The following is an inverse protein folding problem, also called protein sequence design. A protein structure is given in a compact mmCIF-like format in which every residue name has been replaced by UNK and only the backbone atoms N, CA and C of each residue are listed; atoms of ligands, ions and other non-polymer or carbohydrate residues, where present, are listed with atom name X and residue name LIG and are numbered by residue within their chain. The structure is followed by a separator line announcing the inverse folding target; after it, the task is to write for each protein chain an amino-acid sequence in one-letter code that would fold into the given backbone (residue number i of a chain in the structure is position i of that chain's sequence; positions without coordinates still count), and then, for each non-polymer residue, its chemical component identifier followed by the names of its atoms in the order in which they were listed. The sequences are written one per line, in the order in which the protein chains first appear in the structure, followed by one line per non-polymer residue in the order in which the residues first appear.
data_IF_871671167891
#
_entry.id   IF_871671167891
#
_cell.length_a   1.000
_cell.length_b   1.000
_cell.length_c   1.000
_cell.angle_alpha   90.00
_cell.angle_beta   90.00
_cell.angle_gamma   90.00
#
_symmetry.space_group_name_H-M   'P 1'
#
loop_
_entity.id
_entity.type
_entity.pdbx_description
1 polymer ?
#
# COMPACT_ATOMS: atom_id res chain seq x y z
N UNK A 1 25.26 -19.41 -3.39
CA UNK A 1 24.82 -18.90 -1.65
C UNK A 1 24.23 -17.42 -2.16
N UNK A 2 22.62 -17.47 -2.06
CA UNK A 2 21.77 -16.94 -1.88
C UNK A 2 21.93 -16.07 -1.10
N UNK A 3 22.06 -14.22 -1.32
CA UNK A 3 22.24 -13.12 0.04
C UNK A 3 21.36 -13.12 0.98
N UNK A 4 21.31 -13.03 2.02
CA UNK A 4 19.93 -12.71 2.72
C UNK A 4 19.69 -11.23 2.59
N UNK A 5 17.86 -10.92 1.73
CA UNK A 5 17.68 -9.41 1.45
C UNK A 5 17.27 -8.76 2.72
N UNK A 6 17.77 -7.72 2.54
CA UNK A 6 17.64 -6.48 3.87
C UNK A 6 16.85 -5.18 3.22
N UNK A 7 15.67 -5.05 3.67
CA UNK A 7 15.13 -3.72 4.08
C UNK A 7 14.62 -2.76 5.20
N UNK A 8 15.34 -1.88 5.27
CA UNK A 8 15.00 -1.08 5.77
C UNK A 8 13.57 -0.17 5.44
N UNK A 9 12.74 -0.13 6.41
CA UNK A 9 11.79 0.61 6.44
C UNK A 9 11.41 1.67 7.97
N UNK A 10 11.30 2.85 6.93
CA UNK A 10 11.22 3.96 8.04
C UNK A 10 10.22 5.00 7.29
N UNK A 11 8.57 4.83 7.64
CA UNK A 11 8.08 5.65 6.60
C UNK A 11 7.48 6.74 7.41
N UNK A 12 7.74 7.94 6.56
CA UNK A 12 7.27 9.32 7.06
C UNK A 12 5.32 8.91 7.36
N UNK A 13 5.54 10.10 7.72
CA UNK A 13 3.76 10.22 9.07
C UNK A 13 2.98 10.37 7.80
N UNK A 14 1.71 9.67 7.81
CA UNK A 14 0.34 9.81 6.69
C UNK A 14 -0.19 11.35 6.65
N UNK A 15 -0.72 11.82 5.92
CA UNK A 15 -1.15 13.22 5.81
C UNK A 15 -3.10 13.23 4.90
N UNK A 16 -4.11 13.74 5.40
CA UNK A 16 -5.07 13.34 4.57
C UNK A 16 -5.23 14.86 3.50
N UNK A 17 -4.01 15.40 3.28
CA UNK A 17 -4.14 16.86 1.92
C UNK A 17 -2.73 16.34 1.47
N UNK A 18 -1.82 15.52 1.36
CA UNK A 18 -0.25 15.34 1.12
C UNK A 18 -0.39 15.47 -1.07
N UNK A 19 -1.89 14.57 -1.18
CA UNK A 19 -2.15 14.62 -2.47
C UNK A 19 -2.88 15.60 -3.24
N UNK A 20 -4.16 15.95 -2.80
CA UNK A 20 -5.34 16.93 -2.47
C UNK A 20 -5.64 17.54 -1.56
N UNK A 21 -5.49 19.04 -1.90
CA UNK A 21 -5.77 19.82 -1.07
C UNK A 21 -7.23 20.03 -1.45
N UNK A 22 -8.04 20.73 0.18
CA UNK A 22 -9.68 20.89 -0.19
C UNK A 22 -10.06 21.29 -1.56
N UNK A 23 -10.93 20.68 -1.74
CA UNK A 23 -11.32 20.76 -3.05
C UNK A 23 -12.33 20.18 -3.66
N UNK A 24 -13.52 21.39 -4.03
CA UNK A 24 -15.05 20.82 -4.90
C UNK A 24 -15.01 20.71 -6.28
N UNK A 25 -15.73 20.20 -7.36
CA UNK A 25 -15.87 20.31 -8.33
C UNK A 25 -17.37 20.23 -8.73
N UNK A 26 -17.71 21.43 -9.68
CA UNK A 26 -19.47 21.18 -10.17
C UNK A 26 -19.63 20.21 -11.09
N UNK A 27 -18.77 19.88 -11.78
CA UNK A 27 -19.18 18.67 -12.95
C UNK A 27 -17.80 17.04 -12.47
N UNK A 28 -18.25 16.42 -12.99
CA UNK A 28 -17.61 15.03 -13.47
C UNK A 28 -15.91 15.81 -14.06
N UNK A 29 -14.87 15.12 -13.67
CA UNK A 29 -13.73 15.35 -13.84
C UNK A 29 -12.45 15.11 -12.78
N UNK A 30 -11.02 15.64 -13.40
CA UNK A 30 -10.27 15.52 -12.49
C UNK A 30 -10.24 16.32 -11.47
N UNK A 31 -9.55 15.84 -10.30
CA UNK A 31 -9.00 16.91 -9.09
C UNK A 31 -7.99 17.63 -9.28
N UNK A 32 -7.80 18.82 -8.68
CA UNK A 32 -6.05 19.41 -8.85
C UNK A 32 -5.32 18.40 -7.69
N UNK A 33 -4.20 17.90 -8.53
CA UNK A 33 -3.30 17.08 -7.10
C UNK A 33 -2.30 18.27 -6.96
N UNK A 34 -2.26 18.86 -6.05
CA UNK A 34 -1.43 20.04 -5.30
C UNK A 34 -1.47 20.01 -3.65
N UNK A 35 -0.97 18.69 -3.21
CA UNK A 35 -0.37 18.72 -1.95
C UNK A 35 0.74 18.72 -2.53
N UNK A 36 1.62 18.07 -0.83
CA UNK A 36 2.99 18.33 -0.64
C UNK A 36 3.87 17.00 -1.40
N UNK A 37 2.37 15.44 -1.86
CA UNK A 37 3.43 14.57 -2.60
C UNK A 37 2.42 14.53 -4.17
N UNK A 38 2.24 15.98 -4.39
CA UNK A 38 1.47 15.70 -5.64
C UNK A 38 2.30 15.33 -6.49
N UNK A 39 2.54 14.72 -7.76
CA UNK A 39 3.15 14.30 -8.68
C UNK A 39 4.54 13.51 -8.17
N UNK A 40 4.73 13.12 -6.96
CA UNK A 40 5.88 12.65 -6.63
C UNK A 40 5.65 10.98 -6.29
N UNK A 41 7.00 10.37 -6.05
CA UNK A 41 6.98 8.67 -5.54
C UNK A 41 6.61 8.77 -4.10
N UNK A 42 6.05 8.21 -3.85
CA UNK A 42 6.26 7.95 -1.22
C UNK A 42 7.02 7.12 -1.79
N UNK A 43 7.42 6.85 -0.15
CA UNK A 43 8.29 6.61 0.70
C UNK A 43 8.25 4.76 0.05
N UNK A 44 6.56 4.28 0.18
CA UNK A 44 6.47 3.30 0.20
C UNK A 44 4.95 3.43 -0.40
N UNK A 45 4.60 2.23 -1.27
CA UNK A 45 3.40 2.43 -1.94
C UNK A 45 2.59 2.52 -1.16
N UNK A 46 1.09 3.04 -0.59
CA UNK A 46 0.08 3.46 0.29
C UNK A 46 -1.22 3.50 -0.28
N UNK A 47 -1.76 3.18 0.67
CA UNK A 47 -3.32 3.66 0.31
C UNK A 47 -3.81 5.39 0.24
N UNK A 48 -4.68 5.14 -0.27
CA UNK A 48 -4.93 6.57 -0.29
C UNK A 48 -6.43 7.27 0.50
N UNK A 49 -6.35 7.88 1.27
CA UNK A 49 -7.33 8.40 2.11
C UNK A 49 -8.20 9.06 1.72
N UNK A 50 -9.32 9.02 1.31
CA UNK A 50 -10.10 10.37 0.78
C UNK A 50 -10.69 10.70 1.73
N UNK A 51 -11.22 11.83 2.28
CA UNK A 51 -11.91 12.88 3.14
C UNK A 51 -12.80 13.32 3.14
N UNK A 52 -13.74 13.21 3.52
CA UNK A 52 -15.01 14.51 3.53
C UNK A 52 -16.03 14.71 4.67
N UNK A 53 -16.11 16.15 4.64
CA UNK A 53 -17.01 16.45 6.02
C UNK A 53 -18.80 16.63 5.49
N UNK A 54 -18.99 16.09 4.20
CA UNK A 54 -20.03 15.72 3.52
C UNK A 54 -20.05 14.38 2.78
N UNK A 55 -21.88 14.53 2.35
CA UNK A 55 -22.29 13.14 1.53
C UNK A 55 -21.27 13.02 0.40
N UNK A 56 -20.58 12.16 -0.26
CA UNK A 56 -20.27 11.82 -1.43
C UNK A 56 -20.28 10.35 -2.40
N UNK A 57 -21.09 9.76 -1.45
CA UNK A 57 -21.35 8.51 -1.58
C UNK A 57 -22.20 7.95 -3.11
N UNK A 58 -22.51 9.07 -3.33
CA UNK A 58 -23.05 8.46 -4.88
C UNK A 58 -22.24 8.81 -6.24
N UNK A 59 -20.89 9.34 -5.63
CA UNK A 59 -19.72 9.70 -6.46
C UNK A 59 -18.21 8.74 -6.44
N UNK A 60 -18.25 8.52 -7.76
CA UNK A 60 -17.37 7.35 -7.79
C UNK A 60 -15.92 7.87 -8.00
N UNK A 61 -14.48 7.94 -7.58
CA UNK A 61 -13.67 8.74 -7.60
C UNK A 61 -12.70 7.64 -7.93
N UNK A 62 -11.98 8.06 -9.17
CA UNK A 62 -10.87 7.36 -10.23
C UNK A 62 -9.64 7.50 -10.05
N UNK A 63 -8.99 6.41 -8.80
CA UNK A 63 -7.66 6.27 -8.33
C UNK A 63 -6.84 6.20 -9.81
N UNK A 64 -5.67 6.77 -10.04
CA UNK A 64 -5.09 6.37 -11.15
C UNK A 64 -3.25 6.29 -10.96
N UNK A 65 -2.23 5.61 -11.00
CA UNK A 65 -0.82 5.87 -10.48
C UNK A 65 0.16 4.82 -10.89
N UNK A 66 0.57 4.07 -9.97
CA UNK A 66 1.29 3.44 -10.15
C UNK A 66 1.75 2.36 -8.90
N UNK A 67 1.91 0.78 -9.21
CA UNK A 67 2.15 0.11 -7.55
C UNK A 67 3.15 0.31 -7.10
N UNK A 68 3.87 -0.60 -6.21
CA UNK A 68 5.22 -0.38 -5.28
C UNK A 68 5.95 -0.85 -6.53
N UNK A 69 5.88 -1.94 -7.50
CA UNK A 69 6.52 -2.34 -8.75
C UNK A 69 7.08 -1.55 -9.93
N UNK A 70 6.10 -0.48 -10.09
CA UNK A 70 5.86 0.74 -11.03
C UNK A 70 5.26 -0.03 -12.15
N UNK A 71 4.15 -0.54 -11.89
CA UNK A 71 3.09 -0.88 -12.98
C UNK A 71 1.88 0.15 -13.03
N UNK A 72 1.51 0.62 -14.32
CA UNK A 72 0.11 0.85 -13.96
C UNK A 72 -1.17 0.47 -13.48
N UNK A 73 -1.71 1.37 -12.21
CA UNK A 73 -2.19 0.93 -11.43
C UNK A 73 -3.66 1.88 -10.98
N UNK A 74 -5.13 1.15 -11.04
CA UNK A 74 -6.22 2.20 -11.33
C UNK A 74 -7.50 1.45 -9.76
N UNK A 75 -7.52 2.26 -8.98
CA UNK A 75 -8.80 1.99 -8.29
C UNK A 75 -10.03 2.69 -8.15
N UNK A 76 -11.12 2.38 -8.04
CA UNK A 76 -12.22 2.87 -8.22
C UNK A 76 -13.13 2.88 -6.75
N UNK A 77 -12.51 4.06 -5.87
CA UNK A 77 -13.41 4.26 -5.12
C UNK A 77 -14.67 4.78 -4.43
N UNK A 78 -15.33 4.56 -3.75
CA UNK A 78 -16.70 4.70 -4.09
C UNK A 78 -16.58 6.50 -2.26
N UNK A 79 -17.20 7.41 -2.77
CA UNK A 79 -16.53 8.48 -2.19
C UNK A 79 -17.17 8.41 -0.36
N UNK A 80 -16.60 9.69 0.15
CA UNK A 80 -16.97 8.97 1.88
C UNK A 80 -18.40 9.78 1.86
N UNK A 81 -18.39 9.37 2.85
CA UNK A 81 -20.51 10.23 3.86
C UNK A 81 -19.74 10.98 4.98
N UNK A 82 -19.39 11.83 4.82
CA UNK A 82 -18.87 12.58 5.99
C UNK A 82 -17.99 12.19 7.41
N UNK A 83 -17.10 11.12 6.19
CA UNK A 83 -16.01 9.73 7.02
C UNK A 83 -14.60 9.64 5.45
N UNK A 84 -13.57 9.33 6.04
CA UNK A 84 -12.74 8.66 5.56
C UNK A 84 -13.34 7.63 4.86
N UNK A 85 -13.03 7.43 3.53
CA UNK A 85 -12.63 6.19 2.79
C UNK A 85 -11.45 5.75 2.47
N UNK A 86 -10.96 4.72 2.11
CA UNK A 86 -9.92 4.58 1.57
C UNK A 86 -9.35 3.87 0.66
N UNK A 87 -8.55 3.56 -0.32
CA UNK A 87 -8.67 2.85 -1.60
C UNK A 87 -8.44 1.44 -1.27
N UNK A 88 -8.31 0.32 -1.84
CA UNK A 88 -8.33 -0.92 -1.75
C UNK A 88 -6.79 -1.56 -1.99
N UNK A 89 -6.52 -0.16 -2.98
CA UNK A 89 -4.95 -0.96 -3.49
C UNK A 89 -3.69 0.34 -3.18
N UNK A 90 -2.46 -0.27 -3.28
CA UNK A 90 -1.51 0.48 -2.45
C UNK A 90 -1.06 0.95 -4.09
N UNK A 91 -0.72 2.43 -3.89
CA UNK A 91 -0.39 3.49 -5.09
C UNK A 91 1.02 3.67 -4.37
N UNK A 92 2.05 3.70 -5.37
CA UNK A 92 3.78 4.34 -5.06
C UNK A 92 3.60 5.81 -6.05
N UNK A 93 3.01 5.92 -7.22
CA UNK A 93 2.65 7.44 -7.34
C UNK A 93 1.19 7.47 -7.67
N UNK A 94 0.50 8.63 -7.70
CA UNK A 94 -0.93 8.90 -8.14
C UNK A 94 -0.67 10.06 -9.25
N UNK A 95 -1.49 10.16 -10.62
CA UNK A 95 -0.86 10.67 -11.45
C UNK A 95 -2.43 11.56 -11.71
N UNK A 96 -3.30 10.96 -11.33
CA UNK A 96 -4.86 11.66 -11.62
C UNK A 96 -6.23 11.01 -10.71
N UNK A 97 -6.65 11.90 -10.19
CA UNK A 97 -8.01 11.31 -9.25
C UNK A 97 -9.23 12.39 -10.00
N UNK A 98 -10.41 11.32 -10.63
CA UNK A 98 -11.37 11.81 -11.11
C UNK A 98 -12.71 11.68 -10.59
N UNK A 99 -13.51 12.48 -10.44
CA UNK A 99 -14.74 12.61 -9.84
C UNK A 99 -15.31 12.16 -10.92
N UNK A 100 -16.64 11.30 -11.01
CA UNK A 100 -17.45 10.60 -11.85
C UNK A 100 -18.80 11.55 -11.89
N UNK A 101 -18.87 12.36 -11.15
CA UNK A 101 -20.22 13.16 -11.15
C UNK A 101 -19.81 14.99 -10.39
N UNK A 102 -20.50 16.00 -10.39
CA UNK A 102 -20.92 16.51 -9.42
C UNK A 102 -20.29 16.81 -8.12
N UNK A 103 -19.78 17.38 -7.40
CA UNK A 103 -19.51 16.98 -5.75
C UNK A 103 -20.76 17.97 -4.80
N UNK A 104 -21.35 19.06 -5.85
CA UNK A 104 -22.71 19.66 -5.20
C UNK A 104 -21.89 20.89 -3.64
N UNK A 105 -20.69 21.32 -4.14
CA UNK A 105 -19.95 22.38 -3.33
C UNK A 105 -19.50 21.40 -2.06
N UNK A 106 -19.29 20.60 -1.81
CA UNK A 106 -19.01 19.10 -0.80
C UNK A 106 -17.56 19.01 -1.69
N UNK A 107 -16.75 19.34 -0.20
CA UNK A 107 -15.32 19.27 -0.44
C UNK A 107 -14.23 18.02 -0.72
N UNK A 108 -13.43 17.76 -1.03
CA UNK A 108 -12.84 16.48 -0.45
C UNK A 108 -11.70 16.71 -0.52
N UNK A 109 -10.30 16.30 0.31
CA UNK A 109 -9.46 16.11 0.66
C UNK A 109 -8.70 14.60 0.16
N UNK A 110 -7.85 14.22 -0.42
CA UNK A 110 -6.59 13.08 -0.77
C UNK A 110 -5.49 13.21 0.10
N UNK A 111 -5.28 11.61 0.73
CA UNK A 111 -4.06 12.14 1.19
C UNK A 111 -3.50 10.55 1.46
N UNK A 112 -2.12 10.16 2.03
CA UNK A 112 -1.60 9.05 2.13
C UNK A 112 -2.16 8.35 3.38
N UNK A 113 -2.05 6.93 3.93
CA UNK A 113 -3.14 6.60 4.56
C UNK A 113 -1.55 5.63 5.69
N UNK A 114 -1.52 5.54 6.82
CA UNK A 114 -0.62 4.45 7.61
C UNK A 114 -0.66 2.83 7.01
N UNK A 115 -1.49 3.19 5.71
CA UNK A 115 -1.46 1.28 5.12
C UNK A 115 -0.43 1.18 3.88
N UNK A 116 0.53 0.47 4.18
CA UNK A 116 1.90 0.49 3.40
C UNK A 116 2.22 -0.57 3.02
N UNK A 117 2.81 -0.95 1.69
CA UNK A 117 3.26 -2.07 1.16
C UNK A 117 4.47 -1.97 0.79
N UNK A 118 5.32 -2.49 1.19
CA UNK A 118 6.89 -2.82 -0.02
C UNK A 118 6.42 -3.89 -1.03
N UNK A 119 7.64 -3.30 -1.57
CA UNK A 119 7.35 -4.03 -2.88
C UNK A 119 7.52 -5.90 -2.81
N UNK A 120 7.40 -6.45 -3.79
CA UNK A 120 7.26 -8.02 -3.59
C UNK A 120 8.57 -7.84 -3.77
N UNK A 121 8.75 -9.41 -3.15
CA UNK A 121 9.95 -10.13 -2.82
C UNK A 121 9.69 -11.04 -3.80
N UNK A 122 10.44 -11.99 -4.96
CA UNK A 122 10.08 -13.14 -5.62
C UNK A 122 11.35 -13.95 -4.84
N UNK A 123 10.39 -14.95 -4.58
CA UNK A 123 11.52 -15.95 -3.93
C UNK A 123 11.70 -17.10 -4.78
N UNK A 124 12.55 -18.01 -4.68
CA UNK A 124 13.09 -19.24 -5.48
C UNK A 124 12.01 -20.34 -5.41
N UNK A 125 11.03 -20.45 -6.32
CA UNK A 125 10.05 -21.45 -5.80
C UNK A 125 10.25 -22.86 -7.35
N UNK A 126 11.48 -22.97 -7.78
CA UNK A 126 12.15 -23.73 -8.59
C UNK A 126 12.46 -25.39 -7.29
N UNK A 127 13.01 -25.64 -5.84
CA UNK A 127 13.07 -26.08 -5.02
C UNK A 127 12.18 -26.21 -3.82
N UNK A 128 11.91 -27.13 -3.25
CA UNK A 128 10.99 -27.12 -1.48
C UNK A 128 12.47 -26.50 -0.65
N UNK A 129 12.33 -24.95 -0.95
CA UNK A 129 13.19 -24.10 -0.22
C UNK A 129 12.20 -23.37 0.62
N UNK A 130 12.44 -23.60 2.01
CA UNK A 130 12.10 -22.96 3.08
C UNK A 130 12.65 -21.16 2.89
N UNK A 131 11.75 -20.62 2.52
CA UNK A 131 12.61 -18.80 3.30
C UNK A 131 11.80 -18.84 4.59
N UNK A 132 12.71 -18.32 5.28
CA UNK A 132 12.43 -17.61 6.76
C UNK A 132 12.52 -15.88 6.54
N UNK A 133 11.31 -15.56 6.87
CA UNK A 133 11.39 -13.83 7.00
C UNK A 133 11.78 -13.66 8.89
N UNK A 134 12.40 -11.88 8.68
CA UNK A 134 12.48 -11.78 10.12
C UNK A 134 11.72 -10.36 9.87
N UNK A 135 11.41 -9.78 10.78
CA UNK A 135 10.60 -8.48 10.94
C UNK A 135 11.45 -7.86 12.32
N UNK A 136 11.96 -6.92 12.30
CA UNK A 136 12.34 -6.40 13.86
C UNK A 136 11.91 -5.07 13.17
N UNK A 137 11.51 -4.65 14.60
CA UNK A 137 10.38 -3.66 15.43
C UNK A 137 11.88 -2.86 16.56
N UNK A 138 12.59 -2.05 16.00
CA UNK A 138 13.96 -1.39 16.50
C UNK A 138 13.42 -0.15 16.96
N UNK A 139 12.39 0.77 16.68
CA UNK A 139 11.73 1.58 17.30
C UNK A 139 10.30 2.15 17.11
N UNK A 140 9.96 3.49 18.03
CA UNK A 140 8.30 2.98 17.43
C UNK A 140 7.50 2.34 17.19
N UNK A 141 6.02 1.95 17.38
CA UNK A 141 5.34 1.42 16.99
C UNK A 141 4.77 1.02 15.65
N UNK A 142 4.46 0.02 15.02
CA UNK A 142 3.72 -0.59 14.21
C UNK A 142 2.93 -1.88 14.01
N UNK A 143 1.57 -1.82 13.49
CA UNK A 143 0.97 -3.36 13.29
C UNK A 143 1.31 -3.68 11.81
N UNK A 144 1.74 -4.73 11.38
CA UNK A 144 2.58 -5.22 10.01
C UNK A 144 2.00 -6.80 9.84
N UNK A 145 2.04 -6.97 8.50
CA UNK A 145 1.50 -8.22 8.22
C UNK A 145 2.51 -8.88 7.05
N UNK A 146 3.18 -10.26 7.00
CA UNK A 146 3.80 -10.65 5.87
C UNK A 146 2.81 -11.20 5.08
N UNK A 147 2.84 -11.13 3.81
CA UNK A 147 1.70 -11.20 2.98
C UNK A 147 2.81 -12.61 2.26
N UNK A 148 2.24 -13.56 1.24
CA UNK A 148 2.28 -14.49 0.65
C UNK A 148 1.93 -14.50 -0.61
N UNK A 149 2.21 -14.84 -2.02
CA UNK A 149 0.83 -14.87 -2.79
C UNK A 149 2.27 -16.63 -3.63
N UNK A 150 0.60 -17.06 -3.93
CA UNK A 150 0.82 -18.44 -5.17
C UNK A 150 0.66 -17.89 -6.19
N UNK A 151 0.14 -16.87 -7.06
CA UNK A 151 0.05 -16.40 -7.96
C UNK A 151 1.82 -16.24 -8.92
N UNK A 152 0.98 -16.39 -10.58
CA UNK A 152 2.77 -16.09 -10.95
C UNK A 152 2.82 -14.31 -10.74
N UNK A 153 4.08 -14.15 -10.36
CA UNK A 153 4.46 -12.57 -10.36
C UNK A 153 4.82 -11.89 -11.38
N UNK A 154 3.96 -12.56 -12.44
CA UNK A 154 4.86 -12.25 -13.88
C UNK A 154 4.76 -10.95 -14.31
N UNK A 155 4.17 -10.39 -13.52
CA UNK A 155 4.67 -8.26 -13.92
C UNK A 155 3.41 -8.07 -15.04
N UNK A 156 2.46 -8.63 -15.18
CA UNK A 156 1.60 -7.87 -16.56
C UNK A 156 0.20 -7.56 -16.16
N UNK A 157 -0.38 -8.13 -14.46
CA UNK A 157 -1.31 -7.99 -13.87
C UNK A 157 -1.40 -7.21 -12.90
N UNK A 158 -2.01 -6.63 -12.18
CA UNK A 158 -2.16 -6.45 -10.59
C UNK A 158 -3.37 -7.59 -10.12
N UNK A 159 -3.44 -8.57 -11.10
CA UNK A 159 -3.80 -10.30 -10.60
C UNK A 159 -3.82 -10.88 -9.72
N UNK A 160 -2.63 -10.48 -8.64
CA UNK A 160 -1.83 -11.44 -7.70
C UNK A 160 -2.57 -11.37 -6.47
N UNK A 161 -2.86 -12.78 -6.16
CA UNK A 161 -3.78 -12.92 -5.19
C UNK A 161 -2.90 -13.01 -3.92
N UNK A 162 -2.56 -11.82 -2.91
CA UNK A 162 -2.04 -11.95 -1.91
C UNK A 162 -3.14 -12.47 -0.25
N UNK A 163 -1.83 -13.40 0.41
CA UNK A 163 -2.77 -14.27 1.24
C UNK A 163 -2.01 -13.64 2.69
N UNK A 164 -2.47 -13.34 3.91
CA UNK A 164 -1.80 -13.14 5.24
C UNK A 164 -2.53 -14.39 5.92
N UNK A 165 -1.36 -15.54 5.96
CA UNK A 165 -1.06 -16.77 6.98
C UNK A 165 -1.67 -16.04 8.29
N UNK A 166 -2.39 -16.45 8.90
CA UNK A 166 -2.74 -16.36 10.49
C UNK A 166 -1.43 -16.00 11.20
N UNK A 167 -0.26 -17.05 11.12
CA UNK A 167 0.91 -16.76 12.06
C UNK A 167 1.62 -15.37 11.51
N UNK A 168 1.47 -14.26 10.36
CA UNK A 168 2.36 -13.39 9.76
C UNK A 168 1.37 -12.17 10.03
N UNK A 169 0.08 -12.62 10.47
CA UNK A 169 -1.08 -11.54 10.56
C UNK A 169 -0.68 -10.30 11.96
N UNK A 170 -0.83 -9.17 11.49
CA UNK A 170 -1.40 -8.29 12.88
C UNK A 170 -0.38 -8.14 13.76
N UNK A 171 0.80 -8.70 13.25
CA UNK A 171 2.26 -8.05 14.36
C UNK A 171 2.32 -7.05 14.65
N UNK A 172 2.48 -6.83 15.97
CA UNK A 172 3.28 -5.24 16.71
C UNK A 172 4.59 -5.41 17.24
N UNK A 173 5.11 -6.79 17.62
CA UNK A 173 6.47 -7.03 17.85
C UNK A 173 7.71 -8.11 16.83
N UNK A 174 8.67 -7.92 16.96
CA UNK A 174 9.61 -8.63 16.36
C UNK A 174 9.24 -10.03 16.36
N UNK A 175 9.58 -10.34 14.89
CA UNK A 175 8.63 -11.42 14.00
C UNK A 175 9.81 -12.12 13.50
N UNK A 176 9.90 -13.75 13.88
CA UNK A 176 10.72 -14.64 13.11
C UNK A 176 10.09 -16.14 12.51
N UNK A 177 9.88 -15.80 11.26
CA UNK A 177 8.58 -16.81 10.85
C UNK A 177 9.28 -17.17 9.39
N UNK A 178 9.13 -18.77 9.13
CA UNK A 178 8.73 -19.21 7.89
C UNK A 178 7.77 -19.41 7.07
N UNK A 179 7.78 -18.68 5.87
CA UNK A 179 7.17 -18.74 4.83
C UNK A 179 6.82 -20.54 4.53
N UNK A 180 5.76 -20.03 3.66
CA UNK A 180 4.97 -21.54 2.58
C UNK A 180 6.25 -21.86 1.86
N UNK A 181 6.68 -23.01 1.66
CA UNK A 181 7.70 -23.65 0.77
C UNK A 181 7.10 -23.46 -0.82
N UNK A 182 5.62 -23.26 -0.80
CA UNK A 182 5.44 -23.02 -2.30
C UNK A 182 5.08 -21.45 -2.63
N UNK A 183 4.84 -20.61 -1.89
CA UNK A 183 5.19 -19.15 -1.71
C UNK A 183 5.88 -18.60 -3.03
N UNK A 184 5.84 -17.82 -4.32
CA UNK A 184 6.37 -17.51 -5.07
C UNK A 184 6.99 -16.13 -4.97
N UNK A 185 6.13 -15.26 -3.85
CA UNK A 185 6.76 -14.10 -3.64
C UNK A 185 6.05 -13.77 -2.01
N UNK A 186 6.62 -12.88 -1.24
CA UNK A 186 6.48 -12.41 -0.36
C UNK A 186 6.02 -10.75 0.06
N UNK A 187 5.76 -10.23 0.64
CA UNK A 187 6.06 -8.85 0.89
C UNK A 187 5.17 -8.24 2.34
N UNK A 188 5.70 -7.29 2.70
CA UNK A 188 5.64 -6.30 4.38
C UNK A 188 4.40 -5.57 3.78
N UNK A 189 3.41 -5.85 4.89
CA UNK A 189 2.15 -4.51 4.79
C UNK A 189 2.11 -4.14 6.00
N UNK A 190 1.89 -2.73 6.43
CA UNK A 190 1.28 -1.98 7.79
C UNK A 190 -0.21 -1.47 7.75
N UNK A 191 -0.40 -1.68 8.91
CA UNK A 191 -2.15 -1.19 8.91
C UNK A 191 -2.16 0.06 9.85
N UNK A 192 -1.04 0.18 10.42
CA UNK A 192 -0.78 1.40 11.52
C UNK A 192 0.59 1.40 12.10
N UNK A 193 1.14 2.69 12.42
CA UNK A 193 2.22 2.78 12.92
C UNK A 193 2.66 4.05 13.20
N UNK A 194 3.52 4.59 14.27
CA UNK A 194 4.11 5.77 14.52
C UNK A 194 5.00 5.53 15.05
N UNK A 195 6.06 6.73 13.55
CA UNK A 195 7.46 6.77 13.10
C UNK A 195 8.32 5.32 13.95
N UNK A 196 8.10 4.09 13.52
CA UNK A 196 8.09 2.64 13.15
C UNK A 196 10.51 3.12 12.64
N UNK A 197 10.86 2.43 13.17
CA UNK A 197 11.64 1.83 12.22
C UNK A 197 11.96 0.15 12.59
N UNK A 198 11.85 -0.42 11.16
CA UNK A 198 11.61 -1.90 10.90
C UNK A 198 12.62 -2.32 10.04
N UNK A 199 13.46 -3.54 10.32
CA UNK A 199 13.97 -4.01 9.09
C UNK A 199 13.11 -5.36 8.37
N UNK A 200 13.12 -5.63 7.33
CA UNK A 200 12.06 -6.72 6.78
C UNK A 200 13.64 -7.63 5.96
N UNK A 201 13.66 -8.73 6.68
CA UNK A 201 14.89 -10.02 6.60
C UNK A 201 14.16 -10.80 5.53
N UNK A 202 14.74 -11.22 4.47
CA UNK A 202 14.42 -12.87 3.58
C UNK A 202 15.45 -13.12 3.82
N UNK A 203 15.22 -14.41 4.32
CA UNK A 203 16.39 -16.14 3.51
C UNK A 203 15.76 -16.96 2.97
N UNK A 204 16.30 -17.13 2.08
CA UNK A 204 16.53 -18.76 1.31
C UNK A 204 17.75 -19.87 1.46
N UNK A 205 17.60 -20.57 2.13
CA UNK A 205 18.30 -21.49 1.70
C UNK A 205 18.34 -22.16 0.46
N UNK A 206 20.23 -22.57 -0.02
CA UNK A 206 19.91 -23.31 -0.96
C UNK A 206 19.70 -21.99 -2.42
N UNK A 207 21.05 -21.94 -3.30
CA UNK A 207 21.33 -22.15 -4.39
C UNK A 207 22.59 -22.80 -4.92
#
# INVERSE_FOLDING_TARGET
MARPKILAIVPVAASATDICLSQTRASAGVLTLNGAKAGTTFDFARKLDLVSGGNLSAITFTCVGTDADGRALSDAVTGPNANTVQSTKYFQTVTSITASANMSAVNITVGTSDDLATKKYLLNFYDEIAAVVAVHLTAGTATFSVQETYSQPDGVNDTEVWVTPTALSAKTATLVASLDAHAKACRLITTAFSAPTLSFNITQSGC
#
